data_IF_726461520749
#
_entry.id   IF_726461520749
#
_cell.length_a   1.000
_cell.length_b   1.000
_cell.length_c   1.000
_cell.angle_alpha   90.00
_cell.angle_beta   90.00
_cell.angle_gamma   90.00
#
_symmetry.space_group_name_H-M   'P 1'
#
loop_
_entity.id
_entity.type
_entity.pdbx_description
1 polymer ?
#
# COMPACT_ATOMS: atom_id res chain seq x y z
N UNK A 1 -7.01 43.08 17.80
CA UNK A 1 -6.04 44.13 17.62
C UNK A 1 -4.71 43.51 17.95
N UNK A 2 -4.32 42.74 16.37
CA UNK A 2 -2.57 42.25 16.85
C UNK A 2 -1.71 43.25 16.47
N UNK A 3 -0.45 43.00 17.47
CA UNK A 3 0.41 44.31 17.34
C UNK A 3 1.23 43.73 15.89
N UNK A 4 2.45 45.07 15.83
CA UNK A 4 3.62 45.64 14.67
C UNK A 4 4.66 44.34 15.26
N UNK A 5 5.13 43.87 14.33
CA UNK A 5 6.96 44.98 13.71
C UNK A 5 7.50 43.91 12.72
N UNK A 6 7.85 45.07 11.73
CA UNK A 6 8.37 45.06 10.67
C UNK A 6 10.19 44.48 11.02
N UNK A 7 10.82 43.69 10.55
CA UNK A 7 11.96 43.20 10.90
C UNK A 7 12.74 42.99 9.53
N UNK A 8 13.74 44.12 9.10
CA UNK A 8 14.91 43.85 8.50
C UNK A 8 15.64 42.99 8.57
N UNK A 9 16.37 42.16 7.44
CA UNK A 9 17.53 41.64 7.54
C UNK A 9 18.23 41.21 6.19
N UNK A 10 19.13 42.69 6.11
CA UNK A 10 20.72 42.72 5.70
C UNK A 10 20.54 41.39 4.64
N UNK A 11 21.24 41.97 3.59
CA UNK A 11 22.03 41.28 2.24
C UNK A 11 23.54 40.94 3.15
N UNK A 12 24.40 39.93 3.31
CA UNK A 12 25.68 39.58 3.58
C UNK A 12 26.29 39.13 2.13
N UNK A 13 27.31 39.59 1.29
CA UNK A 13 27.95 39.38 0.23
C UNK A 13 29.06 38.52 0.65
N UNK A 14 29.22 37.28 1.04
CA UNK A 14 30.52 37.34 1.09
C UNK A 14 31.13 36.45 -0.29
N UNK A 15 31.90 36.97 -0.57
CA UNK A 15 32.67 36.06 -1.71
C UNK A 15 33.77 34.95 -0.85
N UNK A 16 33.89 34.09 -1.40
CA UNK A 16 34.75 33.19 -0.79
C UNK A 16 34.45 31.64 -0.72
N UNK A 17 34.94 31.20 -1.58
CA UNK A 17 34.88 29.50 -1.87
C UNK A 17 33.61 28.28 -2.80
N UNK A 18 34.78 27.92 -3.68
CA UNK A 18 34.24 26.57 -4.28
C UNK A 18 32.92 26.00 -3.88
N UNK A 19 32.40 25.99 -5.08
CA UNK A 19 30.70 25.68 -5.78
C UNK A 19 31.41 24.14 -6.14
N UNK A 20 31.31 23.69 -5.43
CA UNK A 20 30.76 21.78 -5.34
C UNK A 20 29.38 22.18 -5.60
N UNK A 21 29.07 22.33 -6.75
CA UNK A 21 27.68 21.74 -6.94
C UNK A 21 27.25 19.95 -6.65
N UNK A 22 26.33 20.64 -5.59
CA UNK A 22 26.08 19.11 -5.02
C UNK A 22 24.22 19.34 -5.73
N UNK A 23 24.74 18.69 -6.83
CA UNK A 23 23.34 18.49 -7.64
C UNK A 23 22.72 17.51 -6.52
N UNK A 24 21.66 17.94 -5.80
CA UNK A 24 20.45 17.21 -4.76
C UNK A 24 19.94 16.09 -6.19
N UNK A 25 19.48 15.03 -5.81
CA UNK A 25 18.87 13.94 -6.18
C UNK A 25 17.56 14.67 -6.63
N UNK A 26 17.36 14.88 -7.77
CA UNK A 26 16.21 15.45 -8.17
C UNK A 26 14.92 14.12 -8.11
N UNK A 27 14.36 14.02 -6.71
CA UNK A 27 13.27 13.55 -6.19
C UNK A 27 12.22 14.13 -6.78
N UNK A 28 11.90 14.23 -8.30
CA UNK A 28 11.03 14.04 -8.93
C UNK A 28 9.75 12.89 -8.61
N UNK A 29 10.02 12.32 -7.60
CA UNK A 29 8.30 11.66 -7.10
C UNK A 29 6.92 12.52 -6.99
N UNK A 30 7.08 13.10 -8.40
CA UNK A 30 5.74 14.24 -8.59
C UNK A 30 4.65 12.93 -7.47
N UNK A 31 4.12 13.90 -6.69
CA UNK A 31 3.14 13.99 -5.91
C UNK A 31 1.76 14.48 -5.95
N UNK A 32 1.76 13.51 -6.98
CA UNK A 32 0.56 13.67 -7.67
C UNK A 32 -0.09 13.41 -6.41
N UNK A 33 -1.13 14.43 -6.14
CA UNK A 33 -1.72 14.41 -4.97
C UNK A 33 -3.07 14.06 -5.23
N UNK A 34 -3.18 12.44 -4.82
CA UNK A 34 -4.15 10.89 -4.98
C UNK A 34 -5.51 11.93 -4.09
N UNK A 35 -6.03 12.56 -5.98
CA UNK A 35 -7.60 12.71 -5.14
C UNK A 35 -8.12 11.94 -4.56
N UNK A 36 -9.25 11.97 -3.68
CA UNK A 36 -9.81 10.82 -2.99
C UNK A 36 -10.27 10.24 -4.00
N UNK A 37 -9.81 8.93 -4.23
CA UNK A 37 -10.91 7.88 -4.90
C UNK A 37 -10.03 7.38 -6.09
N UNK A 38 -8.80 7.81 -6.26
CA UNK A 38 -7.55 7.59 -7.07
C UNK A 38 -6.85 6.62 -6.77
N UNK A 39 -6.82 5.39 -7.40
CA UNK A 39 -6.28 4.01 -6.86
C UNK A 39 -4.78 4.27 -7.12
N UNK A 40 -3.80 3.61 -6.69
CA UNK A 40 -2.62 3.76 -6.42
C UNK A 40 -2.55 2.37 -6.02
N UNK A 41 -1.65 1.23 -7.03
CA UNK A 41 -0.95 0.09 -7.36
C UNK A 41 0.77 0.38 -6.58
N UNK A 42 0.66 -0.69 -5.73
CA UNK A 42 1.72 -0.66 -5.32
C UNK A 42 2.30 -2.77 -5.45
N UNK A 43 3.39 -2.77 -5.47
CA UNK A 43 3.79 -4.28 -5.19
C UNK A 43 4.42 -4.71 -4.15
N UNK A 44 3.83 -5.78 -3.78
CA UNK A 44 5.21 -6.14 -2.54
C UNK A 44 4.76 -7.38 -2.51
N UNK A 45 5.90 -8.23 -1.78
CA UNK A 45 5.52 -9.37 -1.58
C UNK A 45 5.62 -9.47 0.13
N UNK A 46 4.71 -10.30 0.56
CA UNK A 46 4.05 -10.50 2.03
C UNK A 46 3.03 -11.46 2.09
N UNK A 47 3.27 -12.01 3.64
CA UNK A 47 2.08 -13.37 3.73
C UNK A 47 1.27 -13.19 4.37
N UNK A 48 0.13 -12.59 4.91
CA UNK A 48 -0.61 -12.35 5.99
C UNK A 48 -1.70 -13.88 6.16
N UNK A 49 -2.69 -13.46 7.76
CA UNK A 49 -3.60 -14.61 7.49
C UNK A 49 -4.77 -13.66 7.65
N UNK A 50 -5.89 -14.00 7.00
CA UNK A 50 -7.21 -13.72 7.41
C UNK A 50 -7.61 -13.71 8.49
N UNK A 51 -8.36 -12.69 9.19
CA UNK A 51 -8.44 -12.17 10.42
C UNK A 51 -9.53 -12.83 10.85
N UNK A 52 -10.20 -12.06 11.91
CA UNK A 52 -11.53 -12.27 12.83
C UNK A 52 -12.83 -12.08 11.95
N UNK A 53 -12.75 -10.66 11.67
CA UNK A 53 -13.47 -9.12 11.45
C UNK A 53 -13.85 -9.89 9.68
N UNK A 54 -12.86 -10.85 8.86
CA UNK A 54 -13.39 -11.00 7.66
C UNK A 54 -14.34 -11.13 7.41
N UNK A 55 -15.42 -11.72 7.83
CA UNK A 55 -16.75 -11.41 7.11
C UNK A 55 -17.46 -10.41 7.05
N UNK A 56 -16.96 -9.60 7.59
CA UNK A 56 -17.42 -8.10 7.14
C UNK A 56 -17.23 -7.49 6.19
N UNK A 57 -16.41 -7.83 5.30
CA UNK A 57 -15.61 -7.18 4.30
C UNK A 57 -15.81 -8.78 2.86
N UNK A 58 -16.08 -8.14 1.80
CA UNK A 58 -16.28 -8.42 0.34
C UNK A 58 -14.61 -8.66 -0.15
N UNK A 59 -14.75 -10.07 -0.52
CA UNK A 59 -13.45 -10.81 -1.41
C UNK A 59 -14.20 -10.49 -3.12
N UNK A 60 -13.58 -9.98 -3.67
CA UNK A 60 -13.34 -9.81 -5.11
C UNK A 60 -12.50 -10.10 -5.97
N UNK A 61 -12.93 -9.79 -7.51
CA UNK A 61 -12.00 -10.16 -8.64
C UNK A 61 -11.09 -9.20 -8.42
N UNK A 62 -11.58 -7.80 -8.25
CA UNK A 62 -10.94 -6.69 -8.60
C UNK A 62 -11.15 -5.61 -7.50
N UNK A 63 -10.09 -4.40 -6.80
CA UNK A 63 -10.85 -3.59 -6.02
C UNK A 63 -11.69 -2.90 -6.25
N UNK A 64 -12.85 -2.86 -5.35
CA UNK A 64 -13.79 -1.98 -5.70
C UNK A 64 -13.92 -0.96 -5.84
N UNK A 65 -13.30 0.37 -6.10
CA UNK A 65 -13.46 1.64 -6.60
C UNK A 65 -12.32 1.78 -7.79
N UNK A 66 -11.61 0.59 -7.88
CA UNK A 66 -10.75 0.73 -9.39
C UNK A 66 -11.75 0.59 -10.75
N UNK A 67 -11.17 1.15 -11.80
CA UNK A 67 -11.99 1.63 -13.22
C UNK A 67 -12.48 0.64 -13.89
N UNK A 68 -12.07 -0.79 -13.16
CA UNK A 68 -12.94 -2.52 -13.82
C UNK A 68 -14.67 -2.03 -13.57
N UNK A 69 -15.24 -2.83 -14.52
CA UNK A 69 -16.46 -2.18 -14.71
C UNK A 69 -17.50 -3.97 -14.20
N UNK A 70 -16.75 -4.59 -14.15
CA UNK A 70 -17.00 -5.86 -13.76
C UNK A 70 -16.25 -6.67 -12.75
N UNK A 71 -17.03 -5.87 -11.61
CA UNK A 71 -16.11 -6.15 -10.17
C UNK A 71 -17.14 -7.32 -9.96
N UNK A 72 -17.05 -8.33 -9.12
CA UNK A 72 -17.68 -10.10 -8.88
C UNK A 72 -17.17 -9.70 -7.36
N UNK A 73 -18.18 -10.36 -6.70
CA UNK A 73 -17.89 -10.57 -5.37
C UNK A 73 -18.02 -12.00 -5.11
N UNK A 74 -17.39 -13.04 -4.72
CA UNK A 74 -16.56 -13.85 -4.28
C UNK A 74 -17.29 -14.55 -3.05
N UNK A 75 -17.83 -15.94 -2.78
CA UNK A 75 -18.31 -15.61 -1.33
C UNK A 75 -17.16 -16.66 -0.28
N UNK A 76 -16.64 -16.02 0.68
CA UNK A 76 -15.40 -16.84 1.53
C UNK A 76 -15.47 -18.32 1.23
N UNK A 77 -16.42 -18.66 1.36
CA UNK A 77 -17.00 -19.93 1.55
C UNK A 77 -16.31 -20.73 0.00
N UNK A 78 -16.13 -19.76 -0.94
CA UNK A 78 -16.30 -20.20 -2.41
C UNK A 78 -14.86 -20.13 -2.33
N UNK A 79 -14.02 -19.21 -2.08
CA UNK A 79 -12.62 -19.20 -2.33
C UNK A 79 -12.13 -19.93 -1.22
N UNK A 80 -12.89 -21.01 0.03
CA UNK A 80 -12.12 -21.96 0.60
C UNK A 80 -11.12 -21.21 1.60
N UNK A 81 -11.42 -19.73 2.20
CA UNK A 81 -10.94 -19.35 2.64
C UNK A 81 -11.73 -18.71 3.84
N UNK A 82 -10.52 -18.62 5.38
CA UNK A 82 -11.18 -18.89 6.45
C UNK A 82 -10.59 -18.19 7.51
N UNK A 83 -10.70 -17.71 8.46
CA UNK A 83 -10.24 -17.27 9.48
C UNK A 83 -8.84 -17.94 9.97
N UNK A 84 -7.76 -17.30 10.25
CA UNK A 84 -5.92 -17.57 10.06
C UNK A 84 -5.65 -18.76 8.90
N UNK A 85 -6.77 -18.44 7.94
CA UNK A 85 -5.97 -19.07 6.37
C UNK A 85 -4.77 -18.13 6.21
N UNK A 86 -3.71 -19.00 5.86
CA UNK A 86 -2.54 -18.05 5.37
C UNK A 86 -2.54 -17.47 3.85
N UNK A 87 -2.36 -16.62 3.44
CA UNK A 87 -2.80 -16.22 1.72
C UNK A 87 -1.35 -14.85 1.62
N UNK A 88 -0.70 -15.19 0.86
CA UNK A 88 0.36 -14.25 -0.26
C UNK A 88 -0.45 -12.97 -0.49
N UNK A 89 0.40 -11.92 -0.57
CA UNK A 89 0.14 -10.54 -0.80
C UNK A 89 0.91 -9.82 -2.02
N UNK A 90 0.75 -10.09 -3.43
CA UNK A 90 1.50 -9.79 -3.84
C UNK A 90 1.56 -8.16 -4.68
N UNK A 91 0.05 -7.54 -4.49
CA UNK A 91 0.29 -6.01 -4.56
C UNK A 91 -1.10 -5.62 -3.69
N UNK A 92 -0.89 -4.32 -3.09
CA UNK A 92 -1.80 -3.56 -2.32
C UNK A 92 -1.79 -2.42 -3.39
N UNK A 93 -3.31 -1.92 -3.07
CA UNK A 93 -3.91 -0.22 -3.54
C UNK A 93 -4.54 0.25 -2.50
N UNK A 94 -3.52 1.88 -2.71
CA UNK A 94 -4.16 2.76 -1.96
C UNK A 94 -5.11 4.15 -2.37
N UNK A 95 -6.30 4.37 -1.69
CA UNK A 95 -7.33 5.05 -2.66
C UNK A 95 -7.42 6.77 -1.85
N UNK A 96 -6.30 6.83 -0.84
CA UNK A 96 -6.69 8.42 -0.14
C UNK A 96 -7.92 8.04 0.88
N UNK A 97 -8.13 7.09 1.55
CA UNK A 97 -8.88 6.79 2.44
C UNK A 97 -8.32 5.74 3.37
N UNK A 98 -8.79 5.32 4.68
CA UNK A 98 -8.40 4.86 5.80
C UNK A 98 -8.14 3.59 5.76
N UNK A 99 -8.41 3.00 4.52
CA UNK A 99 -8.19 1.24 4.44
C UNK A 99 -7.63 0.96 3.16
N UNK A 100 -6.41 0.21 2.91
CA UNK A 100 -6.08 0.02 1.76
C UNK A 100 -6.16 -1.39 0.81
N UNK A 101 -6.80 -1.50 0.29
CA UNK A 101 -7.08 -2.71 -0.75
C UNK A 101 -5.91 -3.90 -0.51
N UNK A 102 -5.47 -4.98 -0.71
CA UNK A 102 -4.79 -6.10 -0.44
C UNK A 102 -4.90 -7.00 -1.30
N UNK A 103 -4.12 -7.73 -2.72
CA UNK A 103 -4.43 -8.72 -3.67
C UNK A 103 -3.66 -10.04 -2.77
N UNK A 104 -4.36 -10.77 -2.41
CA UNK A 104 -4.62 -11.94 -1.85
C UNK A 104 -4.49 -13.38 -2.82
N UNK A 105 -3.35 -13.60 -2.72
CA UNK A 105 -3.15 -14.73 -3.32
C UNK A 105 -3.43 -16.58 -2.47
N UNK A 106 -3.82 -17.57 -3.57
CA UNK A 106 -4.29 -18.65 -3.10
C UNK A 106 -3.97 -19.76 -3.93
N UNK A 107 -3.24 -20.85 -3.13
CA UNK A 107 -2.74 -22.24 -4.26
C UNK A 107 -4.13 -23.13 -3.99
N UNK A 108 -4.85 -22.77 -5.29
CA UNK A 108 -5.90 -23.99 -4.96
C UNK A 108 -5.79 -25.41 -4.92
N UNK A 109 -6.20 -26.00 -3.67
CA UNK A 109 -5.82 -27.76 -3.69
C UNK A 109 -6.41 -28.89 -4.42
N UNK A 110 -6.94 -28.13 -5.43
CA UNK A 110 -7.65 -29.23 -5.87
C UNK A 110 -6.48 -30.38 -6.61
N UNK A 111 -6.86 -31.47 -6.35
CA UNK A 111 -5.66 -32.61 -6.55
C UNK A 111 -5.75 -33.14 -7.83
N UNK A 112 -7.03 -32.23 -8.55
CA UNK A 112 -6.55 -32.71 -9.94
C UNK A 112 -6.71 -32.09 -11.29
N UNK A 113 -5.66 -30.50 -10.86
CA UNK A 113 -4.51 -29.96 -12.02
C UNK A 113 -3.34 -30.31 -12.11
N UNK A 114 -3.06 -30.91 -12.93
CA UNK A 114 -1.63 -30.95 -13.32
C UNK A 114 -0.83 -29.38 -13.28
N UNK A 115 -1.68 -28.33 -13.06
CA UNK A 115 -1.27 -27.05 -12.45
C UNK A 115 -1.49 -26.56 -12.07
N UNK A 116 -1.38 -25.95 -10.21
CA UNK A 116 -1.40 -25.32 -9.45
C UNK A 116 -2.34 -23.81 -9.54
N UNK A 117 -3.15 -23.84 -10.17
CA UNK A 117 -4.25 -22.57 -10.50
C UNK A 117 -4.05 -21.91 -9.01
N UNK A 118 -3.16 -20.53 -9.31
CA UNK A 118 -3.21 -19.22 -8.46
C UNK A 118 -4.75 -18.74 -8.47
N UNK A 119 -4.87 -18.65 -7.47
CA UNK A 119 -6.39 -17.71 -7.30
C UNK A 119 -6.06 -16.62 -6.54
N UNK A 120 -6.60 -15.34 -7.62
CA UNK A 120 -6.15 -14.50 -6.92
C UNK A 120 -7.70 -13.29 -6.44
N UNK A 121 -7.27 -12.89 -5.59
CA UNK A 121 -8.69 -12.08 -4.97
C UNK A 121 -8.26 -10.61 -4.10
N UNK A 122 -8.94 -9.63 -4.44
CA UNK A 122 -9.42 -8.13 -3.42
C UNK A 122 -10.02 -8.11 -2.04
N UNK A 123 -9.22 -7.48 -1.26
CA UNK A 123 -9.92 -7.40 -0.05
C UNK A 123 -9.59 -6.21 1.08
N UNK A 124 -10.44 -5.82 1.62
CA UNK A 124 -9.72 -4.83 2.45
C UNK A 124 -8.81 -5.13 3.71
N UNK A 125 -7.59 -4.40 3.79
CA UNK A 125 -6.78 -4.51 5.07
C UNK A 125 -7.08 -5.16 6.26
N UNK A 126 -8.12 -4.58 6.62
CA UNK A 126 -8.85 -5.03 8.00
C UNK A 126 -9.35 -6.42 8.07
N UNK A 127 -9.68 -6.78 6.87
CA UNK A 127 -9.91 -8.47 6.91
C UNK A 127 -9.52 -9.07 6.88
N UNK A 128 -7.57 -8.98 7.51
CA UNK A 128 -6.55 -8.93 7.09
C UNK A 128 -5.44 -8.58 8.35
N UNK A 129 -4.84 -9.87 8.78
CA UNK A 129 -3.82 -9.87 9.93
C UNK A 129 -2.60 -9.66 8.96
N UNK A 130 -2.04 -8.27 8.63
CA UNK A 130 -0.61 -8.14 8.08
C UNK A 130 -0.12 -8.52 9.39
N UNK A 131 1.54 -9.43 8.81
CA UNK A 131 2.34 -9.28 9.57
C UNK A 131 3.08 -7.88 10.20
N UNK A 132 3.52 -7.54 11.41
CA UNK A 132 3.83 -6.35 11.88
C UNK A 132 5.18 -5.97 11.41
N UNK A 133 5.53 -4.54 10.56
CA UNK A 133 6.70 -4.39 9.49
C UNK A 133 7.99 -4.51 10.98
N UNK A 134 8.75 -5.28 11.39
CA UNK A 134 9.70 -4.79 12.29
C UNK A 134 10.28 -4.50 11.53
N UNK A 135 10.65 -3.04 11.54
CA UNK A 135 11.27 -1.99 10.78
C UNK A 135 12.62 -2.17 11.76
N UNK A 136 13.12 -3.87 11.15
CA UNK A 136 14.50 -3.12 11.76
C UNK A 136 15.39 -2.17 11.40
N UNK A 137 15.45 -1.06 12.15
CA UNK A 137 16.21 0.03 12.05
C UNK A 137 17.49 -0.11 12.42
N UNK A 138 18.17 -0.75 11.50
CA UNK A 138 19.56 -0.78 11.02
C UNK A 138 20.32 0.69 11.41
N UNK A 139 20.41 0.53 13.32
CA UNK A 139 21.06 2.03 13.56
C UNK A 139 22.73 1.15 12.93
N UNK A 140 22.71 1.95 11.84
CA UNK A 140 24.80 2.07 11.47
C UNK A 140 24.93 3.18 12.47
N UNK A 141 25.18 3.16 13.46
CA UNK A 141 26.16 3.55 14.01
C UNK A 141 27.24 3.72 13.38
N UNK A 142 27.87 5.05 12.68
CA UNK A 142 28.86 5.71 12.79
C UNK A 142 29.34 6.82 13.60
#
# INVERSE_FOLDING_TARGET
MIKKSIMLAVAALSFGGFFAVSQAPATNAAAGANMPGAMTYHKTKMTAKIGSNYKKFQLTNHAKNSSFKNIKTISWKKAGLKKGSKVTIDLYATQGTQYNWYRISKYTTKKTAKKAKVQKYWVYGQALVLPKSTSNIVSFAY
#
